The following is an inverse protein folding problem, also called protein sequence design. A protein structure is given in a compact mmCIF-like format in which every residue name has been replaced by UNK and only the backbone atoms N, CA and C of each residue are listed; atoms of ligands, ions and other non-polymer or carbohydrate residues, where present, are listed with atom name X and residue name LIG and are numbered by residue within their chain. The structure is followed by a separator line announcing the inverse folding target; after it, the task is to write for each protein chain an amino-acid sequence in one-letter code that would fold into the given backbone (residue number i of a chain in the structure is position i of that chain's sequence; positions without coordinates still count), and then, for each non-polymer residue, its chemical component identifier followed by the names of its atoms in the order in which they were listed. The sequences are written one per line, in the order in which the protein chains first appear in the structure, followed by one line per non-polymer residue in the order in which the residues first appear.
data_IF_229428373345
#
_entry.id   IF_229428373345
#
_cell.length_a   1.000
_cell.length_b   1.000
_cell.length_c   1.000
_cell.angle_alpha   90.00
_cell.angle_beta   90.00
_cell.angle_gamma   90.00
#
_symmetry.space_group_name_H-M   'P 1'
#
loop_
_entity.id
_entity.type
_entity.pdbx_description
1 polymer ?
#
# COMPACT_ATOMS: atom_id res chain seq x y z
N UNK A 1 4.57 -25.47 29.13
CA UNK A 1 4.00 -25.88 28.47
C UNK A 1 2.23 -26.16 28.38
N UNK A 2 1.69 -25.35 27.50
CA UNK A 2 0.59 -25.79 26.79
C UNK A 2 -0.01 -26.69 25.18
N UNK A 3 0.30 -27.58 25.61
CA UNK A 3 0.68 -28.58 24.09
C UNK A 3 -1.11 -28.87 23.81
N UNK A 4 -1.91 -28.38 23.82
CA UNK A 4 -2.70 -28.83 22.92
C UNK A 4 -3.50 -27.82 22.03
N UNK A 5 -3.27 -28.28 20.70
CA UNK A 5 -3.71 -28.21 19.39
C UNK A 5 -5.33 -27.86 19.58
N UNK A 6 -6.32 -26.30 19.69
CA UNK A 6 -7.51 -26.77 19.44
C UNK A 6 -8.15 -26.66 18.05
N UNK A 7 -7.53 -26.18 17.24
CA UNK A 7 -7.80 -26.10 15.96
C UNK A 7 -6.96 -26.84 15.29
N UNK A 8 -7.20 -26.91 13.70
CA UNK A 8 -6.59 -27.58 12.31
C UNK A 8 -5.12 -25.98 11.81
N UNK A 9 -4.00 -26.82 11.99
CA UNK A 9 -3.40 -25.32 10.86
C UNK A 9 -2.74 -25.97 10.07
N UNK A 10 -2.40 -25.19 8.57
CA UNK A 10 -1.99 -25.39 7.47
C UNK A 10 -0.70 -24.13 7.36
N UNK A 11 -0.34 -24.20 6.27
CA UNK A 11 0.47 -23.42 5.72
C UNK A 11 -0.36 -22.77 4.64
N UNK A 12 -0.31 -21.78 4.05
CA UNK A 12 -0.88 -20.78 2.68
C UNK A 12 0.04 -21.22 1.57
N UNK A 13 -0.96 -22.07 0.74
CA UNK A 13 -0.63 -22.98 -0.54
C UNK A 13 0.00 -21.67 -1.76
N UNK A 14 -1.01 -20.22 -1.12
CA UNK A 14 -0.17 -19.20 -1.92
C UNK A 14 1.18 -18.63 -1.57
N UNK A 15 1.78 -19.14 -0.46
CA UNK A 15 2.66 -18.83 0.11
C UNK A 15 3.85 -17.93 -0.89
N UNK A 16 4.32 -18.96 -1.58
CA UNK A 16 5.83 -18.96 -2.57
C UNK A 16 5.43 -17.90 -3.42
N UNK A 17 4.05 -17.84 -4.04
CA UNK A 17 3.86 -16.74 -5.04
C UNK A 17 3.98 -15.56 -4.55
N UNK A 18 3.20 -15.16 -3.24
CA UNK A 18 3.34 -14.13 -2.57
C UNK A 18 5.08 -13.94 -2.48
N UNK A 19 5.99 -14.52 -2.43
CA UNK A 19 6.89 -14.17 -2.58
C UNK A 19 7.71 -13.75 -4.12
N UNK A 20 7.62 -14.47 -4.55
CA UNK A 20 7.62 -14.72 -6.34
C UNK A 20 7.64 -12.73 -6.69
N UNK A 21 6.10 -12.91 -6.04
CA UNK A 21 6.07 -10.98 -6.27
C UNK A 21 6.66 -10.15 -5.76
N UNK A 22 6.96 -10.19 -4.47
CA UNK A 22 7.56 -9.47 -3.88
C UNK A 22 8.91 -8.90 -4.53
N UNK A 23 9.83 -10.48 -4.84
CA UNK A 23 11.15 -10.36 -5.04
C UNK A 23 11.05 -9.70 -6.46
N UNK A 24 10.35 -9.83 -7.40
CA UNK A 24 9.66 -9.51 -8.88
C UNK A 24 10.01 -8.47 -8.84
N UNK A 25 8.88 -7.23 -7.74
CA UNK A 25 9.19 -5.71 -7.74
C UNK A 25 10.24 -5.45 -7.41
N UNK A 26 11.24 -6.08 -6.21
CA UNK A 26 12.71 -5.04 -6.15
C UNK A 26 13.23 -5.46 -7.41
N UNK A 27 13.19 -6.72 -7.95
CA UNK A 27 14.67 -6.72 -8.73
C UNK A 27 14.15 -6.24 -10.02
N UNK A 28 12.55 -6.08 -10.02
CA UNK A 28 12.38 -5.27 -11.63
C UNK A 28 12.16 -3.96 -11.42
N UNK A 29 13.10 -3.42 -10.56
CA UNK A 29 12.98 -1.69 -10.09
C UNK A 29 14.59 -1.57 -10.36
N UNK A 30 15.13 -2.78 -9.65
CA UNK A 30 16.54 -2.70 -9.89
C UNK A 30 17.42 -2.89 -11.35
N UNK A 31 16.60 -3.75 -12.15
CA UNK A 31 16.84 -3.95 -13.25
C UNK A 31 16.39 -3.17 -14.43
N UNK A 32 15.98 -2.29 -14.18
CA UNK A 32 14.47 -1.38 -15.49
C UNK A 32 15.01 -1.01 -16.63
N UNK A 33 16.45 -0.36 -15.81
CA UNK A 33 17.20 0.65 -16.96
C UNK A 33 17.80 -0.79 -18.11
N UNK A 34 18.41 -1.91 -17.63
CA UNK A 34 18.73 -2.82 -18.44
C UNK A 34 17.69 -3.42 -19.20
N UNK A 35 16.41 -3.06 -19.57
CA UNK A 35 15.24 -3.67 -19.92
C UNK A 35 15.06 -2.23 -20.36
N UNK A 36 15.32 -1.15 -20.61
CA UNK A 36 15.31 -0.03 -21.66
C UNK A 36 13.61 0.92 -20.87
N UNK A 37 13.29 0.28 -19.68
CA UNK A 37 12.01 0.96 -18.46
C UNK A 37 12.70 1.85 -17.53
N UNK A 38 11.59 2.87 -17.35
CA UNK A 38 11.84 3.80 -16.33
C UNK A 38 11.99 3.48 -14.96
N UNK A 39 12.32 4.12 -13.87
CA UNK A 39 12.41 3.78 -12.41
C UNK A 39 11.75 5.11 -11.33
N UNK A 40 10.73 5.04 -10.79
CA UNK A 40 10.11 5.96 -10.09
C UNK A 40 10.08 5.80 -8.35
N UNK A 41 10.40 7.32 -7.82
CA UNK A 41 10.15 6.49 -6.41
C UNK A 41 9.03 7.41 -5.69
N UNK A 42 8.04 6.95 -4.58
CA UNK A 42 7.34 7.36 -4.22
C UNK A 42 6.70 6.85 -2.73
N UNK A 43 5.89 7.21 -2.51
CA UNK A 43 4.97 6.66 -0.78
C UNK A 43 4.49 5.60 -1.20
N UNK A 44 4.31 4.70 -0.27
CA UNK A 44 3.09 3.41 -0.27
C UNK A 44 1.57 3.88 -0.85
N UNK A 45 0.98 5.13 -0.37
CA UNK A 45 -0.46 5.45 -0.67
C UNK A 45 -0.04 6.48 -1.75
N UNK A 46 0.52 6.54 -2.89
CA UNK A 46 0.42 7.66 -3.69
C UNK A 46 -0.58 6.88 -4.70
N UNK A 47 -0.54 7.84 -5.72
CA UNK A 47 -1.91 7.36 -6.94
C UNK A 47 -0.63 6.67 -8.12
N UNK A 48 -0.29 5.49 -7.72
CA UNK A 48 0.57 4.57 -9.05
C UNK A 48 -0.39 4.17 -10.25
N UNK A 49 -1.91 4.06 -9.84
CA UNK A 49 -2.44 4.77 -10.87
C UNK A 49 -2.24 5.00 -12.38
N UNK A 50 -1.97 6.47 -11.65
CA UNK A 50 -1.44 7.50 -12.43
C UNK A 50 -0.43 7.74 -13.48
N UNK A 51 0.71 6.92 -12.71
CA UNK A 51 2.04 6.40 -13.38
C UNK A 51 2.17 5.57 -14.25
N UNK A 52 1.03 4.46 -14.32
CA UNK A 52 0.58 3.18 -15.53
C UNK A 52 0.43 3.86 -16.68
N UNK A 53 0.02 4.97 -16.84
CA UNK A 53 -0.58 5.75 -17.97
C UNK A 53 0.87 5.75 -19.16
N UNK A 54 2.13 5.82 -18.24
CA UNK A 54 3.36 5.68 -19.07
C UNK A 54 3.88 4.64 -19.68
N UNK A 55 3.07 3.55 -19.47
CA UNK A 55 3.62 2.27 -20.36
C UNK A 55 3.69 1.13 -18.61
N UNK A 56 4.10 -0.07 -19.48
CA UNK A 56 4.33 -1.31 -18.70
C UNK A 56 5.60 -1.43 -18.17
N UNK A 57 6.71 -0.74 -18.70
CA UNK A 57 7.94 -0.62 -17.98
C UNK A 57 8.54 0.70 -17.63
N UNK A 58 7.56 1.22 -16.41
CA UNK A 58 7.67 1.75 -15.27
C UNK A 58 7.51 1.24 -14.23
N UNK A 59 8.72 1.52 -13.40
CA UNK A 59 8.83 0.46 -12.22
C UNK A 59 9.16 1.47 -11.09
N UNK A 60 8.19 1.04 -9.64
CA UNK A 60 8.15 1.77 -8.98
C UNK A 60 9.01 1.31 -8.03
N UNK A 61 9.68 2.34 -6.58
CA UNK A 61 10.33 1.58 -5.90
C UNK A 61 9.21 2.47 -4.14
N UNK A 62 7.78 1.50 -4.01
CA UNK A 62 7.71 2.29 -2.47
C UNK A 62 8.20 2.77 -1.22
N UNK A 63 8.02 3.80 -0.60
CA UNK A 63 9.66 3.74 0.34
C UNK A 63 9.62 3.84 1.79
N UNK A 64 8.40 3.79 2.49
CA UNK A 64 7.70 2.69 3.09
C UNK A 64 8.22 0.98 3.69
N UNK A 65 7.61 0.42 2.58
CA UNK A 65 7.71 -0.92 2.69
C UNK A 65 9.54 -0.84 2.34
N UNK A 66 9.72 -0.43 1.30
CA UNK A 66 11.44 -0.48 1.61
C UNK A 66 12.09 -0.31 2.48
N UNK A 67 11.56 0.77 3.40
CA UNK A 67 12.50 0.70 4.64
C UNK A 67 12.36 -0.29 5.67
N UNK A 68 10.51 -0.54 5.73
CA UNK A 68 10.46 -2.09 6.42
C UNK A 68 11.14 -3.04 6.24
N UNK A 69 11.67 -3.28 5.09
CA UNK A 69 12.56 -4.11 4.73
C UNK A 69 13.91 -4.22 5.16
N UNK A 70 14.55 -3.05 5.08
CA UNK A 70 15.64 -2.20 5.76
C UNK A 70 15.99 -2.47 6.99
N UNK A 71 14.35 -1.83 8.54
CA UNK A 71 14.17 -2.71 9.55
C UNK A 71 14.61 -3.74 10.01
N UNK A 72 13.57 -4.55 8.78
CA UNK A 72 14.24 -6.20 9.46
C UNK A 72 15.54 -6.64 9.29
N UNK A 73 16.22 -6.39 8.24
CA UNK A 73 17.75 -6.31 8.38
C UNK A 73 18.48 -5.47 8.92
N UNK A 74 18.73 -5.92 10.70
CA UNK A 74 18.83 -5.28 11.27
C UNK A 74 20.43 -4.28 11.40
N UNK A 75 21.74 -4.94 10.77
CA UNK A 75 22.67 -5.10 10.03
C UNK A 75 22.43 -3.92 9.65
N UNK A 76 22.26 -3.50 8.38
CA UNK A 76 21.68 -2.78 7.66
C UNK A 76 21.09 -1.47 7.88
N UNK A 77 20.09 -1.87 8.39
CA UNK A 77 19.39 -0.87 9.51
C UNK A 77 20.32 0.20 10.28
N UNK A 78 20.75 -0.07 10.97
CA UNK A 78 21.71 -0.12 11.66
C UNK A 78 22.76 1.18 11.09
N UNK A 79 23.67 0.76 9.84
CA UNK A 79 24.44 1.53 8.86
C UNK A 79 23.57 2.62 8.25
N UNK A 80 22.20 2.15 7.73
CA UNK A 80 21.72 3.54 7.70
C UNK A 80 21.21 4.66 8.34
N UNK A 81 20.94 4.46 9.55
CA UNK A 81 20.46 5.05 10.06
C UNK A 81 21.64 5.75 11.16
N UNK A 82 22.51 5.11 10.71
CA UNK A 82 24.14 5.66 11.61
C UNK A 82 24.54 7.05 10.28
N UNK A 83 24.42 6.73 9.01
CA UNK A 83 24.85 7.49 8.01
C UNK A 83 24.06 8.48 7.72
N UNK A 84 22.40 8.44 7.56
CA UNK A 84 21.52 9.38 8.08
C UNK A 84 21.49 10.41 8.92
N UNK A 85 22.41 10.05 10.19
CA UNK A 85 22.54 10.89 11.41
C UNK A 85 23.89 11.35 11.18
N UNK A 86 24.40 11.36 11.06
CA UNK A 86 26.27 11.63 10.47
C UNK A 86 25.76 13.12 9.27
N UNK A 87 24.75 12.36 8.39
CA UNK A 87 24.75 13.29 7.40
C UNK A 87 23.80 14.87 7.88
N UNK A 88 23.33 14.58 9.33
CA UNK A 88 22.87 15.82 9.87
C UNK A 88 21.28 15.68 10.24
N UNK A 89 20.94 14.50 9.63
CA UNK A 89 19.12 14.02 9.82
C UNK A 89 18.87 14.02 11.63
N UNK A 90 18.26 14.66 12.02
CA UNK A 90 17.38 14.29 13.41
C UNK A 90 16.78 12.85 13.36
N UNK A 91 17.31 12.28 14.71
CA UNK A 91 17.02 10.69 15.41
C UNK A 91 15.59 10.56 15.45
N UNK A 92 14.69 11.98 15.66
CA UNK A 92 13.30 12.18 15.86
C UNK A 92 12.39 11.71 14.66
N UNK A 93 13.25 11.96 13.60
CA UNK A 93 12.22 11.70 12.05
C UNK A 93 11.99 10.24 12.35
N UNK A 94 10.85 9.95 10.66
CA UNK A 94 10.94 8.55 10.86
C UNK A 94 11.30 7.66 10.31
N UNK A 95 11.49 6.20 11.39
CA UNK A 95 12.51 5.64 10.47
C UNK A 95 12.77 4.98 9.38
N UNK A 96 11.72 4.84 8.78
CA UNK A 96 11.27 4.66 7.17
C UNK A 96 12.10 5.51 6.09
N UNK A 97 12.07 7.02 6.39
CA UNK A 97 12.69 7.80 5.77
C UNK A 97 14.49 8.00 5.98
N UNK A 98 14.77 7.64 7.22
CA UNK A 98 16.02 7.44 7.74
C UNK A 98 16.47 6.16 7.58
N UNK A 99 16.29 5.28 7.26
CA UNK A 99 16.28 3.77 6.46
C UNK A 99 16.85 4.03 4.56
N UNK A 100 15.42 4.83 4.32
CA UNK A 100 15.74 5.29 2.93
C UNK A 100 17.01 6.02 2.83
N UNK A 101 17.10 7.67 3.41
CA UNK A 101 18.01 8.32 2.75
C UNK A 101 19.55 7.83 3.31
N UNK A 102 19.25 6.59 4.21
CA UNK A 102 20.68 6.04 4.57
C UNK A 102 20.86 4.84 3.67
N UNK A 103 20.28 4.19 3.12
CA UNK A 103 20.33 3.39 2.21
C UNK A 103 21.10 4.11 0.70
N UNK A 104 20.61 5.72 0.50
CA UNK A 104 21.26 6.37 -0.57
C UNK A 104 22.57 7.02 -0.13
N UNK A 105 22.71 7.10 1.05
CA UNK A 105 23.76 8.03 1.36
C UNK A 105 24.88 6.79 1.33
N UNK A 106 25.10 5.27 1.70
CA UNK A 106 26.10 4.73 1.51
C UNK A 106 25.91 3.61 0.41
N UNK A 107 24.95 4.44 -0.46
CA UNK A 107 24.95 3.91 -1.78
C UNK A 107 24.63 1.88 -1.60
N UNK A 108 23.95 1.27 -0.54
CA UNK A 108 23.15 -0.26 -0.52
C UNK A 108 22.18 -0.20 -0.54
N UNK A 109 21.65 -0.57 -1.92
CA UNK A 109 20.45 -1.48 -2.22
C UNK A 109 19.96 -2.96 -1.19
N UNK A 110 18.56 -2.29 -0.59
CA UNK A 110 18.29 -3.72 0.78
C UNK A 110 18.41 -5.08 0.35
N UNK A 111 18.09 -5.34 -1.39
CA UNK A 111 17.92 -6.47 -2.61
C UNK A 111 19.31 -6.45 -3.84
N UNK A 112 19.96 -6.12 -2.89
CA UNK A 112 21.86 -6.11 -3.46
C UNK A 112 21.75 -5.21 -4.37
N UNK A 113 23.36 -4.90 -4.17
CA UNK A 113 24.05 -3.87 -4.82
C UNK A 113 23.77 -2.33 -4.61
N UNK A 114 24.34 -1.59 -5.42
CA UNK A 114 24.05 -0.01 -5.08
C UNK A 114 22.73 0.24 -5.19
N UNK A 115 22.41 1.36 -4.65
CA UNK A 115 21.12 2.06 -4.94
C UNK A 115 20.46 2.74 -5.88
N UNK A 116 19.85 1.62 -6.76
CA UNK A 116 19.17 1.98 -7.66
C UNK A 116 18.07 3.37 -7.91
N UNK A 117 18.93 4.11 -8.40
CA UNK A 117 18.43 5.74 -8.66
C UNK A 117 17.38 5.60 -9.92
N UNK A 118 16.21 6.86 -9.18
CA UNK A 118 15.03 6.62 -10.43
C UNK A 118 15.33 8.16 -10.92
N UNK A 119 14.60 7.68 -12.20
CA UNK A 119 14.43 8.65 -12.77
C UNK A 119 13.52 10.01 -12.77
N UNK A 120 12.32 9.71 -11.90
CA UNK A 120 11.88 10.44 -11.38
C UNK A 120 11.51 10.81 -10.07
N UNK A 121 10.29 11.42 -9.57
CA UNK A 121 9.85 10.91 -8.24
C UNK A 121 8.42 11.43 -8.26
N UNK A 122 7.15 10.68 -7.83
CA UNK A 122 5.84 10.78 -8.17
C UNK A 122 5.51 10.97 -6.81
N UNK A 123 4.63 11.89 -5.96
CA UNK A 123 4.80 11.51 -4.30
C UNK A 123 3.08 12.50 -4.54
N UNK A 124 2.31 12.28 -3.29
CA UNK A 124 1.68 12.94 -2.62
C UNK A 124 1.74 12.94 -0.83
N UNK A 125 1.02 13.88 -0.29
CA UNK A 125 1.25 14.70 1.15
C UNK A 125 0.69 14.37 2.17
N UNK A 126 1.04 12.81 2.65
CA UNK A 126 -0.06 12.02 3.45
C UNK A 126 0.21 12.89 5.20
N UNK A 127 1.62 13.15 5.30
CA UNK A 127 2.24 13.16 6.31
C UNK A 127 3.14 14.94 6.44
N UNK A 128 3.47 15.43 7.31
CA UNK A 128 4.72 16.87 6.99
C UNK A 128 6.18 15.82 6.68
N UNK A 129 6.04 14.77 7.14
CA UNK A 129 7.58 14.22 7.08
C UNK A 129 7.69 13.63 5.67
N UNK A 130 6.37 13.12 4.72
CA UNK A 130 7.05 12.90 3.01
C UNK A 130 6.86 14.25 2.35
N UNK A 131 6.01 15.34 3.17
CA UNK A 131 7.08 16.73 2.31
C UNK A 131 8.47 16.94 2.29
N UNK A 132 9.08 16.35 2.98
CA UNK A 132 10.43 16.57 3.18
C UNK A 132 11.26 15.25 2.40
N UNK A 133 11.07 14.45 2.88
CA UNK A 133 11.40 12.61 2.49
C UNK A 133 11.82 13.47 0.65
N UNK A 134 11.05 13.57 0.07
CA UNK A 134 11.49 13.61 -1.45
C UNK A 134 12.36 14.41 -1.47
N UNK A 135 11.83 15.50 -1.25
CA UNK A 135 12.77 17.25 -1.40
C UNK A 135 14.46 16.84 -1.13
N UNK A 136 14.56 15.85 -0.25
CA UNK A 136 15.76 15.37 0.20
C UNK A 136 16.68 14.00 -0.65
N UNK A 137 15.85 13.22 -1.26
CA UNK A 137 15.62 11.80 -1.80
C UNK A 137 16.25 13.22 -3.26
N UNK A 138 15.51 13.89 -3.67
CA UNK A 138 16.20 15.07 -4.85
C UNK A 138 17.61 15.35 -4.50
N UNK A 139 18.01 16.20 -3.59
CA UNK A 139 19.28 16.61 -3.31
C UNK A 139 20.24 15.09 -3.47
N UNK A 140 19.79 14.29 -2.89
CA UNK A 140 21.08 13.24 -2.32
C UNK A 140 21.26 12.67 -3.51
N UNK A 141 20.46 12.72 -4.79
CA UNK A 141 20.27 12.33 -6.00
C UNK A 141 20.43 13.45 -7.48
N UNK A 142 20.85 14.47 -6.48
CA UNK A 142 21.58 15.32 -7.71
C UNK A 142 20.20 15.92 -8.47
N UNK A 143 19.27 16.27 -8.04
CA UNK A 143 18.23 17.13 -8.77
C UNK A 143 17.28 16.45 -9.20
N UNK A 144 16.94 14.81 -9.06
CA UNK A 144 15.84 14.03 -9.69
C UNK A 144 14.77 15.10 -9.87
N UNK A 145 14.07 15.35 -10.76
CA UNK A 145 12.67 16.13 -11.10
C UNK A 145 11.58 15.42 -10.25
N UNK A 146 10.97 16.45 -9.46
CA UNK A 146 9.37 15.72 -8.14
C UNK A 146 8.37 16.32 -8.52
N UNK A 147 7.13 15.76 -8.40
CA UNK A 147 5.95 15.90 -8.53
C UNK A 147 5.05 15.61 -7.50
N UNK A 148 4.48 16.35 -6.57
CA UNK A 148 3.93 16.21 -5.18
C UNK A 148 2.53 16.74 -5.52
N UNK A 149 1.57 15.52 -5.14
CA UNK A 149 0.12 15.91 -5.12
C UNK A 149 -0.21 16.47 -3.22
N UNK A 150 -0.77 17.54 -3.27
CA UNK A 150 -1.38 18.04 -2.18
C UNK A 150 -2.80 17.08 -1.86
N UNK A 151 -2.85 16.00 -0.75
CA UNK A 151 -4.21 15.36 -0.54
C UNK A 151 -4.64 15.74 1.11
N UNK A 152 -4.48 17.43 1.45
CA UNK A 152 -4.77 17.65 2.42
C UNK A 152 -6.07 18.50 2.15
N UNK A 153 -6.97 17.72 1.81
CA UNK A 153 -8.60 17.83 1.39
C UNK A 153 -9.12 18.09 2.82
N UNK A 154 -8.96 17.27 4.33
CA UNK A 154 -9.77 17.04 5.38
C UNK A 154 -10.68 15.76 5.23
N UNK A 155 -11.31 15.40 6.61
CA UNK A 155 -11.62 13.81 7.00
C UNK A 155 -13.23 13.35 5.43
N UNK A 156 -13.06 12.89 5.59
CA UNK A 156 -13.86 11.78 4.31
C UNK A 156 -15.15 12.34 4.94
N UNK A 157 -15.57 12.69 6.26
CA UNK A 157 -17.10 13.03 6.22
C UNK A 157 -17.66 14.17 6.36
N UNK A 158 -16.59 15.23 5.68
CA UNK A 158 -16.44 16.86 5.10
C UNK A 158 -16.12 17.20 2.85
N UNK A 159 -16.09 15.34 2.67
CA UNK A 159 -15.53 15.40 1.52
C UNK A 159 -16.77 16.41 0.75
N UNK A 160 -16.09 17.20 -0.21
CA UNK A 160 -17.15 17.90 -1.35
C UNK A 160 -16.21 17.74 -2.37
N UNK A 161 -17.54 18.38 -3.81
CA UNK A 161 -16.65 18.84 -5.04
C UNK A 161 -15.70 19.12 -4.84
N UNK A 162 -15.56 20.30 -4.34
CA UNK A 162 -14.38 21.15 -4.63
C UNK A 162 -13.11 20.74 -4.53
N UNK A 163 -12.93 19.84 -3.46
CA UNK A 163 -11.92 19.31 -2.50
C UNK A 163 -11.55 18.22 -3.52
N UNK A 164 -12.53 17.38 -4.16
CA UNK A 164 -12.83 16.06 -4.88
C UNK A 164 -11.22 16.90 -5.98
N UNK A 165 -11.93 18.21 -6.57
CA UNK A 165 -11.51 18.84 -7.82
C UNK A 165 -10.49 18.75 -8.08
N UNK A 166 -10.53 19.76 -6.48
CA UNK A 166 -8.89 20.29 -6.05
C UNK A 166 -7.86 19.27 -6.21
N UNK A 167 -7.91 17.45 -6.27
CA UNK A 167 -7.11 16.74 -6.22
C UNK A 167 -7.33 16.12 -7.67
N UNK A 168 -8.49 16.15 -8.48
CA UNK A 168 -8.36 15.55 -9.81
C UNK A 168 -7.56 16.63 -10.57
N UNK A 169 -7.67 17.95 -10.41
CA UNK A 169 -7.25 19.29 -11.50
C UNK A 169 -5.39 18.92 -11.00
N UNK A 170 -4.98 18.56 -9.62
CA UNK A 170 -3.55 18.31 -9.79
C UNK A 170 -2.98 16.85 -10.17
N UNK A 171 -3.87 16.01 -10.24
CA UNK A 171 -3.08 14.84 -10.87
C UNK A 171 -3.34 15.32 -12.39
N UNK A 172 -4.24 15.93 -13.35
CA UNK A 172 -4.30 16.62 -14.26
C UNK A 172 -2.86 17.12 -14.73
N UNK A 173 -2.58 18.02 -14.35
CA UNK A 173 -1.22 18.97 -14.28
C UNK A 173 -0.28 17.91 -14.27
N UNK A 174 -0.29 16.97 -13.18
CA UNK A 174 1.03 16.00 -12.95
C UNK A 174 0.90 14.86 -14.32
N UNK A 175 -0.44 14.51 -14.60
CA UNK A 175 0.19 13.65 -16.34
C UNK A 175 0.77 14.59 -17.36
N UNK A 176 0.53 16.30 -17.17
CA UNK A 176 1.11 16.82 -18.31
C UNK A 176 3.15 16.77 -17.67
N UNK A 177 3.24 17.02 -16.51
CA UNK A 177 4.60 16.75 -15.99
C UNK A 177 4.91 15.41 -16.32
N UNK A 178 3.80 14.64 -16.06
CA UNK A 178 5.11 13.36 -16.59
C UNK A 178 4.94 13.12 -17.97
N UNK A 179 4.46 13.30 -18.82
CA UNK A 179 4.76 13.38 -20.07
C UNK A 179 6.44 14.24 -20.49
N UNK A 180 5.91 15.65 -20.02
CA UNK A 180 7.31 16.02 -20.31
C UNK A 180 8.55 16.10 -19.85
N UNK A 181 8.40 15.44 -18.36
CA UNK A 181 10.03 14.87 -17.12
C UNK A 181 9.94 13.51 -18.52
N UNK A 182 9.25 12.51 -18.85
CA UNK A 182 9.95 11.49 -19.42
C UNK A 182 9.92 11.14 -20.46
N UNK A 183 9.25 12.62 -21.90
CA UNK A 183 9.44 12.37 -23.47
C UNK A 183 8.27 11.30 -23.92
N UNK A 184 7.41 10.58 -22.75
CA UNK A 184 6.54 9.35 -22.74
C UNK A 184 5.35 9.95 -23.63
N UNK A 185 4.98 9.67 -24.23
CA UNK A 185 3.41 9.82 -24.44
C UNK A 185 2.06 8.93 -23.23
N UNK A 186 1.40 9.74 -22.91
CA UNK A 186 0.38 9.10 -21.93
C UNK A 186 -0.75 8.25 -22.54
N UNK A 187 -1.41 7.29 -21.83
CA UNK A 187 -2.48 6.45 -22.36
C UNK A 187 -3.03 6.17 -21.43
N UNK A 188 -4.82 6.85 -21.63
CA UNK A 188 -5.64 6.60 -21.01
C UNK A 188 -6.32 5.73 -20.44
N UNK A 189 -6.47 4.71 -21.27
CA UNK A 189 -6.87 3.14 -21.09
C UNK A 189 -5.62 2.40 -20.55
N UNK A 190 -4.67 2.38 -20.46
CA UNK A 190 -3.56 1.95 -19.34
C UNK A 190 -4.13 2.56 -18.18
N UNK A 191 -4.01 4.18 -17.76
CA UNK A 191 -4.73 4.84 -16.57
C UNK A 191 -5.92 4.21 -15.78
N UNK A 192 -6.86 3.93 -17.07
CA UNK A 192 -8.45 2.95 -16.28
C UNK A 192 -8.36 1.55 -16.02
N UNK A 193 -7.33 0.97 -16.67
CA UNK A 193 -7.35 -0.09 -16.27
C UNK A 193 -6.51 -0.33 -14.83
N UNK A 194 -5.42 0.64 -14.85
CA UNK A 194 -4.46 0.77 -13.49
C UNK A 194 -5.42 0.92 -12.12
N UNK A 195 -6.56 1.96 -12.53
CA UNK A 195 -7.69 2.29 -11.50
C UNK A 195 -8.75 1.65 -11.16
N UNK A 196 -9.06 0.65 -12.11
CA UNK A 196 -9.99 -0.92 -12.10
C UNK A 196 -9.09 -1.51 -11.54
N UNK A 197 -7.59 -1.90 -11.26
CA UNK A 197 -6.64 -2.97 -10.65
C UNK A 197 -6.75 -2.21 -9.20
N UNK A 198 -6.65 -1.40 -8.86
CA UNK A 198 -6.40 -0.46 -7.94
C UNK A 198 -7.63 -1.15 -6.80
N UNK A 199 -8.63 -0.52 -7.47
CA UNK A 199 -10.62 -0.68 -7.01
C UNK A 199 -10.14 -2.25 -6.60
N UNK A 200 -9.82 -2.64 -7.13
CA UNK A 200 -10.18 -4.87 -7.18
C UNK A 200 -9.16 -4.85 -6.25
N UNK A 201 -8.01 -4.37 -6.05
CA UNK A 201 -6.92 -4.77 -5.05
C UNK A 201 -7.68 -4.70 -3.94
N UNK A 202 -7.58 -3.05 -3.61
CA UNK A 202 -8.23 -2.74 -2.34
C UNK A 202 -9.37 -3.28 -1.71
N UNK A 203 -10.40 -3.63 -2.71
CA UNK A 203 -11.67 -4.09 -2.19
C UNK A 203 -11.19 -5.21 -1.72
N UNK A 204 -10.83 -6.34 -2.54
CA UNK A 204 -10.31 -7.98 -1.94
C UNK A 204 -9.66 -7.89 -1.10
N UNK A 205 -8.48 -6.68 -0.84
CA UNK A 205 -7.98 -7.08 0.75
C UNK A 205 -8.83 -6.97 1.61
N UNK A 206 -9.94 -5.72 1.65
CA UNK A 206 -11.12 -5.83 2.62
C UNK A 206 -11.80 -7.00 2.80
N UNK A 207 -11.59 -7.46 1.89
CA UNK A 207 -12.42 -8.86 2.02
C UNK A 207 -11.46 -10.03 2.52
N UNK A 208 -10.49 -10.03 2.43
CA UNK A 208 -9.65 -10.96 3.28
C UNK A 208 -9.52 -10.31 4.56
N UNK A 209 -9.74 -9.68 5.09
CA UNK A 209 -9.55 -8.87 6.06
C UNK A 209 -11.16 -9.22 6.74
N UNK A 210 -11.68 -9.09 6.27
CA UNK A 210 -13.34 -9.37 6.69
C UNK A 210 -13.26 -10.69 7.02
N UNK A 211 -12.59 -11.60 6.58
CA UNK A 211 -13.00 -13.43 6.56
C UNK A 211 -12.11 -13.47 8.19
N UNK A 212 -11.12 -12.43 8.60
CA UNK A 212 -10.05 -12.75 9.48
C UNK A 212 -10.93 -12.26 11.35
N UNK A 213 -12.65 -12.19 10.86
CA UNK A 213 -13.74 -12.44 12.03
C UNK A 213 -13.88 -13.62 12.11
N UNK A 214 -13.85 -14.56 11.63
CA UNK A 214 -13.82 -15.78 12.21
C UNK A 214 -13.56 -16.49 13.30
N UNK A 215 -13.92 -17.17 14.03
CA UNK A 215 -13.04 -18.07 14.80
C UNK A 215 -13.25 -19.81 15.01
N UNK A 216 -11.78 -20.19 14.82
CA UNK A 216 -10.28 -19.72 15.32
C UNK A 216 -10.45 -18.48 13.89
N UNK A 217 -9.18 -17.61 13.55
CA UNK A 217 -8.93 -16.78 13.01
C UNK A 217 -7.55 -17.44 11.96
N UNK A 218 -8.29 -17.09 10.80
CA UNK A 218 -7.51 -17.82 9.45
C UNK A 218 -6.34 -17.09 9.53
N UNK A 219 -6.02 -15.64 9.51
CA UNK A 219 -4.80 -15.17 9.51
C UNK A 219 -4.33 -14.70 10.63
N UNK A 220 -3.43 -14.66 11.40
CA UNK A 220 -1.97 -13.93 11.83
C UNK A 220 -1.53 -13.09 11.37
N UNK A 221 -1.45 -11.60 12.82
CA UNK A 221 -1.22 -10.32 11.82
C UNK A 221 -0.18 -10.40 11.30
N UNK A 222 1.11 -11.12 12.24
CA UNK A 222 2.29 -11.14 11.68
C UNK A 222 2.07 -11.49 10.02
N UNK A 223 1.62 -12.35 9.82
CA UNK A 223 1.31 -13.61 8.51
C UNK A 223 0.87 -11.83 7.38
N UNK A 224 0.16 -11.20 8.30
CA UNK A 224 -1.19 -10.36 6.79
C UNK A 224 -0.21 -9.17 7.11
N UNK A 225 1.04 -8.60 7.56
CA UNK A 225 2.08 -8.02 7.23
C UNK A 225 2.80 -8.62 6.11
N UNK A 226 2.60 -9.61 5.66
CA UNK A 226 3.78 -10.50 4.13
C UNK A 226 2.79 -10.42 3.06
N UNK A 227 1.58 -10.51 3.46
CA UNK A 227 0.45 -10.36 2.53
C UNK A 227 0.38 -8.91 1.84
N UNK A 228 -0.28 -8.15 2.80
CA UNK A 228 -1.05 -6.48 2.62
C UNK A 228 0.34 -5.51 1.73
N UNK A 229 1.01 -5.93 2.34
CA UNK A 229 2.38 -5.37 1.69
C UNK A 229 2.29 -5.33 0.02
N UNK A 230 1.63 -6.31 -0.60
CA UNK A 230 2.16 -6.36 -1.92
C UNK A 230 0.66 -5.28 -2.71
N UNK A 231 -0.36 -4.60 -2.05
CA UNK A 231 -1.14 -3.81 -2.56
C UNK A 231 0.17 -2.42 -2.38
N UNK A 232 0.60 -2.65 -1.00
CA UNK A 232 1.50 -1.09 -0.43
C UNK A 232 2.35 -1.20 -1.58
N UNK A 233 2.75 -2.31 -2.35
CA UNK A 233 3.92 -2.00 -4.02
C UNK A 233 3.40 -1.79 -4.56
N UNK A 234 2.47 -2.13 -5.09
CA UNK A 234 1.84 -2.32 -6.69
C UNK A 234 0.38 -2.64 -6.64
N UNK A 235 -0.79 -1.66 -6.25
CA UNK A 235 -2.07 -1.78 -5.86
C UNK A 235 -2.95 -1.88 -7.15
N UNK A 236 -2.41 -0.61 -7.98
CA UNK A 236 -2.79 -0.92 -9.74
C UNK A 236 -1.98 -2.10 -10.42
N UNK A 237 -1.18 -2.90 -10.41
CA UNK A 237 -0.80 -4.06 -10.70
C UNK A 237 -1.96 -4.92 -11.20
N UNK A 238 -2.23 -5.96 -12.39
CA UNK A 238 -3.20 -6.96 -12.64
C UNK A 238 -2.57 -8.46 -11.97
N UNK A 239 -1.41 -8.28 -11.65
CA UNK A 239 -0.95 -9.57 -10.93
C UNK A 239 -1.09 -9.25 -9.79
N UNK A 240 -1.31 -8.16 -8.53
CA UNK A 240 -1.44 -8.57 -7.85
C UNK A 240 -2.83 -8.21 -7.54
N UNK A 241 -3.78 -7.71 -7.98
CA UNK A 241 -5.12 -8.19 -8.12
C UNK A 241 -5.44 -9.43 -8.33
N UNK A 242 -4.78 -9.86 -9.26
CA UNK A 242 -5.27 -12.01 -9.36
C UNK A 242 -4.78 -12.67 -7.97
N UNK A 243 -3.62 -12.16 -7.83
CA UNK A 243 -3.02 -12.80 -6.58
C UNK A 243 -3.81 -12.78 -5.38
N UNK A 244 -4.22 -11.37 -5.09
CA UNK A 244 -5.41 -11.02 -3.94
C UNK A 244 -6.88 -11.86 -4.20
N UNK A 245 -7.30 -12.34 -5.13
CA UNK A 245 -8.20 -13.25 -5.56
C UNK A 245 -7.92 -14.64 -5.21
N UNK A 246 -7.07 -14.89 -5.36
CA UNK A 246 -6.61 -16.32 -4.68
C UNK A 246 -6.48 -16.64 -3.50
N UNK A 247 -5.54 -15.45 -2.85
CA UNK A 247 -5.55 -15.00 -1.43
C UNK A 247 -7.08 -15.14 -0.60
N UNK A 248 -8.03 -14.42 -1.60
CA UNK A 248 -9.05 -14.48 -1.26
C UNK A 248 -9.76 -15.73 -0.99
N UNK A 249 -9.92 -16.68 -2.08
CA UNK A 249 -10.34 -17.67 -1.95
C UNK A 249 -9.63 -19.37 -1.03
N UNK A 250 -8.46 -18.72 -0.87
CA UNK A 250 -7.58 -19.79 -0.14
C UNK A 250 -8.29 -19.27 1.62
N UNK A 251 -8.08 -17.73 1.53
CA UNK A 251 -8.00 -17.92 3.13
C UNK A 251 -9.97 -17.76 3.49
N UNK A 252 -10.67 -17.60 2.65
CA UNK A 252 -12.15 -18.06 2.54
C UNK A 252 -12.49 -20.30 2.65
N UNK A 253 -11.61 -20.91 1.98
CA UNK A 253 -11.38 -22.11 2.12
C UNK A 253 -11.04 -22.54 3.85
N UNK A 254 -9.87 -21.83 4.36
CA UNK A 254 -9.47 -22.01 5.73
C UNK A 254 -10.78 -21.72 6.34
N UNK A 255 -11.29 -20.46 6.34
CA UNK A 255 -12.80 -20.19 7.23
C UNK A 255 -13.43 -21.47 7.20
N UNK A 256 -14.12 -22.11 6.37
CA UNK A 256 -15.44 -23.02 5.98
C UNK A 256 -14.38 -24.53 6.74
N UNK A 257 -13.24 -24.68 6.44
CA UNK A 257 -12.48 -25.56 7.20
C UNK A 257 -11.92 -25.68 8.70
N UNK A 258 -12.52 -24.40 9.21
CA UNK A 258 -11.74 -24.12 10.37
C UNK A 258 -10.45 -24.24 10.82
N UNK A 259 -9.79 -23.87 10.15
CA UNK A 259 -7.87 -23.66 9.70
C UNK A 259 -7.63 -22.16 10.45
N UNK A 260 -6.90 -22.58 11.96
CA UNK A 260 -6.36 -21.29 12.66
C UNK A 260 -5.19 -21.12 11.97
N UNK A 261 -4.71 -19.78 11.76
CA UNK A 261 -3.11 -19.27 11.94
C UNK A 261 -2.74 -20.07 13.49
N UNK A 262 -3.34 -20.05 14.58
CA UNK A 262 -2.56 -20.36 15.70
C UNK A 262 -3.41 -21.69 16.36
N UNK A 263 -2.71 -22.84 16.38
CA UNK A 263 -3.34 -23.80 16.69
C UNK A 263 -3.72 -23.77 18.04
N UNK A 264 -3.80 -23.16 19.22
CA UNK A 264 -4.08 -22.61 20.72
C UNK A 264 -4.75 -21.63 21.00
N UNK A 265 -5.47 -20.62 19.47
CA UNK A 265 -6.00 -19.29 19.84
C UNK A 265 -6.78 -19.20 21.00
N UNK A 266 -7.02 -18.86 21.96
CA UNK A 266 -7.66 -18.67 23.28
C UNK A 266 -7.67 -17.19 23.51
N UNK A 267 -7.27 -16.19 22.85
CA UNK A 267 -7.22 -14.73 23.45
C UNK A 267 -7.16 -13.89 21.82
N UNK A 268 -7.75 -12.86 21.69
CA UNK A 268 -7.65 -12.05 20.53
C UNK A 268 -6.82 -10.39 20.37
N UNK A 269 -6.33 -10.71 19.99
CA UNK A 269 -5.62 -8.73 19.98
C UNK A 269 -5.84 -8.07 18.54
N UNK A 270 -6.22 -6.72 19.25
CA UNK A 270 -5.77 -5.99 17.57
C UNK A 270 -4.69 -4.96 18.15
N UNK A 271 -3.84 -4.58 17.35
CA UNK A 271 -2.82 -3.90 17.24
C UNK A 271 -3.37 -2.29 16.50
N UNK A 272 -2.83 -1.11 16.93
CA UNK A 272 -3.26 0.16 16.77
C UNK A 272 -2.30 1.34 15.35
N UNK A 273 -1.07 0.62 15.24
CA UNK A 273 0.26 1.11 14.63
C UNK A 273 0.85 -0.42 13.30
N UNK A 274 1.38 0.48 12.82
CA UNK A 274 2.91 0.14 12.01
C UNK A 274 3.33 -0.93 12.97
N UNK A 275 4.42 -2.28 12.78
CA UNK A 275 4.80 -2.90 13.75
C UNK A 275 6.09 -2.43 14.08
N UNK A 276 6.55 -2.94 15.23
CA UNK A 276 8.29 -3.03 14.97
C UNK A 276 9.15 -4.17 14.36
N UNK A 277 9.34 -3.28 12.76
CA UNK A 277 9.55 -4.30 11.81
C UNK A 277 11.14 -5.29 12.12
N UNK A 278 12.34 -4.58 13.31
CA UNK A 278 13.37 -5.10 13.60
C UNK A 278 12.76 -5.89 14.91
N UNK A 279 11.92 -5.98 15.55
CA UNK A 279 11.20 -7.14 16.34
C UNK A 279 10.00 -7.76 16.03
N UNK A 280 9.52 -8.09 15.05
CA UNK A 280 8.42 -8.94 14.69
C UNK A 280 8.30 -10.61 15.61
N UNK A 281 9.28 -10.67 16.03
CA UNK A 281 9.34 -11.90 17.05
C UNK A 281 8.24 -12.23 18.34
N UNK A 282 7.81 -10.85 18.49
CA UNK A 282 6.71 -10.61 19.57
C UNK A 282 5.30 -11.12 19.77
N UNK A 283 4.66 -10.80 18.13
CA UNK A 283 4.35 -12.18 17.39
C UNK A 283 4.29 -13.40 17.81
N UNK A 284 5.12 -14.06 17.32
CA UNK A 284 5.11 -15.46 17.49
C UNK A 284 5.69 -15.66 19.37
N UNK A 285 5.76 -14.88 20.35
CA UNK A 285 6.01 -15.01 21.71
C UNK A 285 4.38 -15.06 22.35
N UNK A 286 3.81 -14.06 22.02
CA UNK A 286 1.95 -14.32 22.09
C UNK A 286 1.32 -15.24 21.85
N UNK A 287 1.42 -15.76 20.21
CA UNK A 287 0.96 -17.25 20.14
C UNK A 287 1.86 -18.28 21.07
N UNK A 288 2.30 -18.44 21.88
CA UNK A 288 2.67 -19.08 22.61
C UNK A 288 1.86 -19.61 23.97
N UNK A 289 0.99 -18.29 24.26
CA UNK A 289 -0.33 -18.33 24.92
C UNK A 289 -1.37 -18.04 23.87
N UNK A 290 -1.12 -18.79 23.30
CA UNK A 290 -2.70 -18.51 22.78
C UNK A 290 -2.93 -17.24 22.29
N UNK A 291 -2.29 -16.10 22.25
CA UNK A 291 -2.76 -15.11 22.37
C UNK A 291 -2.49 -14.72 20.34
N UNK A 292 -3.81 -14.59 19.38
CA UNK A 292 -3.81 -13.91 18.68
C UNK A 292 -3.64 -12.71 18.06
N UNK A 293 -3.23 -11.81 17.53
CA UNK A 293 -3.19 -10.41 16.96
C UNK A 293 -3.83 -10.59 15.52
N UNK A 294 -5.28 -10.61 15.30
CA UNK A 294 -6.20 -10.64 14.15
C UNK A 294 -5.77 -9.62 13.34
N UNK A 295 -4.97 -8.21 13.37
CA UNK A 295 -4.72 -6.87 12.35
C UNK A 295 -5.02 -5.81 13.41
N UNK A 296 -4.87 -4.80 12.32
CA UNK A 296 -4.77 -3.22 12.78
C UNK A 296 -5.34 -2.61 12.33
N UNK A 297 -5.73 -0.93 12.11
CA UNK A 297 -6.18 -0.27 11.42
C UNK A 297 -5.01 0.12 10.61
N UNK A 298 -3.94 -0.16 10.81
CA UNK A 298 -2.71 -0.69 9.85
C UNK A 298 -2.97 -1.59 8.85
N UNK A 299 -3.18 -2.59 9.05
CA UNK A 299 -3.20 -3.91 8.24
C UNK A 299 -4.81 -3.63 7.44
N UNK A 300 -5.66 -3.36 8.31
CA UNK A 300 -6.94 -3.02 7.74
C UNK A 300 -7.66 -2.31 6.55
N UNK A 301 -6.83 -0.81 7.14
CA UNK A 301 -7.45 0.45 6.21
C UNK A 301 -6.31 1.29 5.43
N UNK A 302 -5.31 0.34 5.96
CA UNK A 302 -3.88 0.90 5.07
C UNK A 302 -4.33 0.89 3.14
N UNK A 303 -4.77 -0.70 2.97
CA UNK A 303 -4.72 -1.15 1.49
C UNK A 303 -6.28 -1.86 1.29
N UNK A 304 -6.83 -1.33 2.27
CA UNK A 304 -8.46 -2.14 2.30
C UNK A 304 -9.65 -0.87 2.13
N UNK A 305 -10.40 -0.97 1.21
CA UNK A 305 -11.36 0.43 0.87
C UNK A 305 -12.59 -0.23 0.99
N UNK A 306 -13.38 0.40 2.59
CA UNK A 306 -14.42 -0.15 3.53
C UNK A 306 -16.00 1.33 2.84
N UNK A 307 -16.66 0.41 3.06
CA UNK A 307 -17.97 1.43 2.99
C UNK A 307 -18.90 0.86 3.68
N UNK A 308 -19.96 1.65 4.36
CA UNK A 308 -21.51 1.37 5.02
C UNK A 308 -22.30 0.93 3.72
N UNK A 309 -22.57 -0.21 4.39
CA UNK A 309 -23.72 -0.79 3.47
C UNK A 309 -25.19 -0.56 4.01
N UNK A 310 -26.22 -0.47 3.10
CA UNK A 310 -27.50 -0.36 2.96
C UNK A 310 -28.22 -0.51 4.32
N UNK A 311 -27.79 -1.45 4.76
CA UNK A 311 -28.19 -2.01 6.25
C UNK A 311 -27.68 -1.50 7.35
N UNK A 312 -26.54 -0.53 7.16
CA UNK A 312 -25.70 0.27 8.13
C UNK A 312 -24.80 -0.71 8.70
N UNK A 313 -24.66 -1.40 8.26
CA UNK A 313 -23.20 -2.53 8.56
C UNK A 313 -21.88 -1.82 7.90
N UNK A 314 -20.45 -2.12 8.94
CA UNK A 314 -19.56 -1.63 7.73
C UNK A 314 -18.80 -3.02 6.75
N UNK A 315 -18.29 -2.73 5.80
CA UNK A 315 -17.77 -3.70 5.21
C UNK A 315 -17.11 -3.67 3.73
N UNK A 316 -16.33 -4.44 2.93
CA UNK A 316 -15.75 -4.14 2.21
C UNK A 316 -16.47 -3.74 0.77
N UNK A 317 -15.61 -2.51 0.10
CA UNK A 317 -16.49 -1.44 -0.39
C UNK A 317 -16.58 -2.52 -2.02
N UNK A 318 -17.98 -2.44 -2.25
CA UNK A 318 -18.64 -3.30 -3.64
C UNK A 318 -17.43 -2.95 -5.20
N UNK A 319 -16.88 -4.33 -5.88
CA UNK A 319 -16.16 -3.84 -6.96
C UNK A 319 -17.09 -3.21 -7.65
N UNK A 320 -16.53 -1.76 -8.55
CA UNK A 320 -17.16 -0.94 -9.25
C UNK A 320 -17.14 -1.41 -10.53
N UNK A 321 -17.74 -2.27 -11.21
CA UNK A 321 -17.66 -3.33 -12.52
C UNK A 321 -17.89 -1.93 -13.23
N UNK A 322 -19.05 -0.84 -12.92
CA UNK A 322 -19.59 0.19 -13.90
C UNK A 322 -18.54 0.64 -14.70
N UNK A 323 -17.35 1.31 -14.35
CA UNK A 323 -16.55 2.12 -14.55
C UNK A 323 -15.97 1.26 -16.07
N UNK A 324 -15.55 -0.13 -16.20
CA UNK A 324 -15.29 -0.68 -17.15
C UNK A 324 -16.58 -0.93 -18.60
N UNK A 325 -17.62 -0.46 -18.34
CA UNK A 325 -18.21 -0.15 -19.32
C UNK A 325 -18.32 0.81 -20.25
N UNK A 326 -17.82 2.10 -19.59
CA UNK A 326 -17.93 2.77 -20.01
C UNK A 326 -16.47 3.70 -20.13
N UNK A 327 -15.14 3.41 -21.16
CA UNK A 327 -13.87 3.46 -20.87
C UNK A 327 -13.74 4.92 -22.04
N UNK A 328 -14.85 5.43 -23.01
CA UNK A 328 -14.85 6.30 -23.63
C UNK A 328 -15.00 8.18 -22.52
N UNK A 329 -16.01 7.89 -21.92
CA UNK A 329 -16.32 8.85 -21.54
C UNK A 329 -14.93 9.69 -19.87
N UNK A 330 -13.58 9.11 -19.79
CA UNK A 330 -13.02 9.47 -19.11
C UNK A 330 -11.59 9.85 -19.30
N UNK A 331 -11.51 10.36 -20.69
CA UNK A 331 -10.71 11.02 -21.12
C UNK A 331 -10.04 12.33 -21.26
N UNK A 332 -9.40 12.58 -20.98
CA UNK A 332 -8.04 14.03 -20.69
C UNK A 332 -9.69 15.15 -21.88
N UNK A 333 -9.97 14.86 -23.10
CA UNK A 333 -10.59 15.19 -23.79
C UNK A 333 -12.45 15.79 -23.35
N UNK A 334 -12.89 15.16 -22.72
CA UNK A 334 -14.55 15.15 -21.97
C UNK A 334 -14.33 16.18 -20.90
N UNK A 335 -14.55 17.06 -20.50
CA UNK A 335 -14.09 17.89 -19.04
C UNK A 335 -15.66 17.70 -18.73
N UNK A 336 -16.48 16.57 -19.00
CA UNK A 336 -17.32 15.91 -18.61
C UNK A 336 -17.59 14.51 -18.22
N UNK A 337 -17.35 14.38 -16.33
CA UNK A 337 -17.13 12.86 -15.98
C UNK A 337 -18.74 13.13 -15.90
N UNK A 338 -19.17 11.71 -15.86
CA UNK A 338 -20.89 11.46 -15.53
C UNK A 338 -21.17 11.88 -14.17
N UNK A 339 -21.58 13.13 -14.07
CA UNK A 339 -22.70 13.40 -12.83
C UNK A 339 -23.31 11.94 -12.34
N UNK A 340 -22.66 11.11 -11.78
CA UNK A 340 -23.54 10.26 -11.08
C UNK A 340 -23.38 10.10 -9.41
N UNK A 341 -24.27 10.29 -9.20
CA UNK A 341 -24.19 9.67 -7.67
C UNK A 341 -23.50 9.73 -6.34
N UNK A 342 -22.64 10.20 -5.95
CA UNK A 342 -22.54 10.06 -4.41
C UNK A 342 -23.63 10.25 -3.40
N UNK A 343 -24.20 9.60 -2.89
CA UNK A 343 -25.33 9.94 -1.87
C UNK A 343 -25.10 11.14 -1.20
N UNK A 344 -25.80 12.12 -1.51
CA UNK A 344 -26.30 13.44 -0.46
C UNK A 344 -26.91 12.85 0.71
N UNK A 345 -26.01 12.51 1.57
CA UNK A 345 -26.89 11.98 3.37
C UNK A 345 -26.67 13.79 3.99
N UNK A 346 -27.91 14.43 3.60
CA UNK A 346 -28.82 15.69 4.10
C UNK A 346 -29.36 14.74 5.16
N UNK A 347 -28.57 14.15 6.90
CA UNK A 347 -29.91 13.56 7.31
C UNK A 347 -29.59 13.69 8.92
N UNK A 348 -29.57 15.03 9.48
CA UNK A 348 -29.50 15.65 10.73
C UNK A 348 -29.44 14.53 11.78
N UNK A 349 -28.33 13.84 12.25
CA UNK A 349 -28.37 13.07 13.26
C UNK A 349 -28.41 14.06 15.04
N UNK A 350 -29.58 14.24 15.56
CA UNK A 350 -29.64 15.16 16.94
C UNK A 350 -28.59 14.01 18.14
N UNK A 351 -28.16 14.54 18.30
CA UNK A 351 -27.12 14.38 19.71
C UNK A 351 -27.78 14.87 20.95
N UNK A 352 -28.33 13.62 21.40
CA UNK A 352 -29.26 13.88 22.61
C UNK A 352 -27.92 13.26 23.45
N UNK A 353 -27.75 14.64 24.44
CA UNK A 353 -26.82 14.60 25.44
C UNK A 353 -27.82 13.71 26.78
N UNK A 354 -26.93 12.39 27.29
CA UNK A 354 -26.82 12.53 28.52
C UNK A 354 -25.46 12.20 29.02
#
# INVERSE_FOLDING_TARGET
MVKSSLYPTEQLKCWGKAKELRDAYYQNYANAHKKGGLRWAGGAWTFDAVVAGLGDDVYCLTSEPYGASIAFNKELSRECMEAAERAGYARDLCSYMRNYWGSIIIDKYAFGGPFPKPDFIWQDHICCSHSKWYQVVSELEKGIPMYCTDVSVGPYSQMTDAKIRYIVDQLHDGIEWLEKTTGRKYDDEKLIQAVLNDCRTTSLWAEICELNKAVPAPLDEKTMYSLYVLATLQKSSKEIADFYEELRDEVKDRVARGIAAVANERCRVMSDTQPPWSFLKVFRHLEQFGVVSVGSLYTFGLEGIWEEKEDGTWGPAKRRNSWAKSPKTATKRSGHWPSGTFPNRSGSTSIARN
#
